data_IF_941087476403
#
_entry.id   IF_941087476403
#
_cell.length_a   1.000
_cell.length_b   1.000
_cell.length_c   1.000
_cell.angle_alpha   90.00
_cell.angle_beta   90.00
_cell.angle_gamma   90.00
#
_symmetry.space_group_name_H-M   'P 1'
#
loop_
_entity.id
_entity.type
_entity.pdbx_description
1 polymer ?
#
# COMPACT_ATOMS: atom_id res chain seq x y z
N UNK A 1 -23.36 24.38 -25.71
CA UNK A 1 -21.93 24.72 -26.09
C UNK A 1 -20.80 23.72 -25.38
N UNK A 2 -19.60 23.33 -26.16
CA UNK A 2 -18.70 22.41 -25.84
C UNK A 2 -17.76 23.01 -26.11
N UNK A 3 -16.96 23.57 -24.93
CA UNK A 3 -15.80 24.27 -24.79
C UNK A 3 -14.53 23.52 -24.42
N UNK A 4 -13.43 23.70 -25.78
CA UNK A 4 -12.20 22.68 -25.75
C UNK A 4 -11.11 23.34 -25.04
N UNK A 5 -10.41 22.55 -24.45
CA UNK A 5 -9.22 22.67 -23.78
C UNK A 5 -7.99 22.87 -23.84
N UNK A 6 -7.17 23.59 -24.76
CA UNK A 6 -5.84 22.80 -25.40
C UNK A 6 -4.49 22.83 -24.42
N UNK A 7 -4.00 22.52 -24.11
CA UNK A 7 -2.80 22.38 -22.71
C UNK A 7 -1.23 21.95 -23.45
N UNK A 8 -0.32 22.30 -23.10
CA UNK A 8 0.76 22.19 -23.15
C UNK A 8 1.45 21.03 -22.93
N UNK A 9 2.30 20.32 -23.87
CA UNK A 9 2.35 18.55 -23.58
C UNK A 9 3.67 18.94 -22.26
N UNK A 10 4.45 19.87 -21.60
CA UNK A 10 5.00 20.08 -20.85
C UNK A 10 4.40 19.69 -19.24
N UNK A 11 4.69 18.56 -18.48
CA UNK A 11 3.39 18.46 -17.60
C UNK A 11 3.35 19.53 -16.91
N UNK A 12 4.63 20.26 -15.93
CA UNK A 12 4.59 21.75 -15.02
C UNK A 12 3.80 22.59 -15.56
N UNK A 13 3.72 22.64 -16.69
CA UNK A 13 2.93 23.95 -17.35
C UNK A 13 1.49 23.59 -17.16
N UNK A 14 1.65 22.21 -18.07
CA UNK A 14 -0.24 21.82 -18.21
C UNK A 14 -0.50 22.27 -16.86
N UNK A 15 -0.19 21.20 -15.50
CA UNK A 15 -0.83 21.40 -14.47
C UNK A 15 -0.81 22.81 -14.08
N UNK A 16 0.49 24.23 -14.00
CA UNK A 16 -0.49 25.41 -14.02
C UNK A 16 -1.71 26.39 -14.10
N UNK A 17 -1.74 25.62 -16.25
CA UNK A 17 -2.94 25.96 -16.49
C UNK A 17 -4.06 25.25 -16.07
N UNK A 18 -3.82 24.10 -15.84
CA UNK A 18 -5.29 23.23 -15.45
C UNK A 18 -5.65 24.45 -14.20
N UNK A 19 -4.64 24.09 -12.91
CA UNK A 19 -5.10 25.06 -11.73
C UNK A 19 -5.85 26.28 -11.55
N UNK A 20 -4.69 27.20 -12.53
CA UNK A 20 -5.44 28.69 -13.14
C UNK A 20 -6.05 29.19 -13.27
N UNK A 21 -6.63 28.25 -14.57
CA UNK A 21 -7.58 28.76 -15.82
C UNK A 21 -8.51 27.74 -15.78
N UNK A 22 -8.45 26.38 -16.02
CA UNK A 22 -9.46 25.45 -16.45
C UNK A 22 -10.23 25.12 -15.23
N UNK A 23 -9.83 24.81 -14.40
CA UNK A 23 -10.72 24.28 -13.24
C UNK A 23 -11.59 25.10 -12.44
N UNK A 24 -11.07 26.91 -12.18
CA UNK A 24 -11.59 27.95 -11.87
C UNK A 24 -12.85 27.71 -12.83
N UNK A 25 -12.64 27.69 -14.30
CA UNK A 25 -13.29 28.15 -15.50
C UNK A 25 -14.96 27.04 -14.97
N UNK A 26 -14.09 26.05 -15.27
CA UNK A 26 -15.07 25.01 -14.98
C UNK A 26 -15.85 24.82 -13.86
N UNK A 27 -15.98 25.52 -12.82
CA UNK A 27 -16.05 25.58 -11.30
C UNK A 27 -17.03 26.55 -11.90
N UNK A 28 -17.13 27.77 -12.24
CA UNK A 28 -18.22 28.67 -12.58
C UNK A 28 -19.25 28.58 -13.44
N UNK A 29 -18.85 27.32 -14.44
CA UNK A 29 -20.26 26.96 -15.19
C UNK A 29 -20.65 25.88 -14.13
N UNK A 30 -19.88 25.39 -13.40
CA UNK A 30 -20.93 24.43 -12.39
C UNK A 30 -21.93 24.59 -11.47
N UNK A 31 -21.52 26.50 -10.96
CA UNK A 31 -22.14 26.77 -10.20
C UNK A 31 -24.18 27.19 -10.85
N UNK A 32 -23.62 27.22 -12.29
CA UNK A 32 -24.60 27.24 -12.75
C UNK A 32 -25.49 26.11 -12.84
N UNK A 33 -24.90 24.98 -12.73
CA UNK A 33 -25.81 23.55 -12.85
C UNK A 33 -26.66 23.25 -11.47
N UNK A 34 -27.29 23.02 -11.38
CA UNK A 34 -27.89 22.22 -10.33
C UNK A 34 -27.43 20.52 -10.06
N UNK A 35 -26.87 20.24 -10.74
CA UNK A 35 -25.79 19.13 -10.71
C UNK A 35 -24.71 18.70 -9.60
N UNK A 36 -25.10 17.77 -8.87
CA UNK A 36 -24.43 17.15 -8.15
C UNK A 36 -23.49 16.01 -8.61
N UNK A 37 -22.01 15.84 -8.12
CA UNK A 37 -21.42 15.15 -8.63
C UNK A 37 -20.51 14.46 -7.33
N UNK A 38 -20.49 12.82 -7.19
CA UNK A 38 -19.79 12.93 -5.96
C UNK A 38 -18.97 11.45 -6.36
N UNK A 39 -17.79 11.40 -6.32
CA UNK A 39 -17.09 10.54 -6.47
C UNK A 39 -15.99 9.95 -5.37
N UNK A 40 -16.17 8.61 -5.11
CA UNK A 40 -15.30 8.25 -3.92
C UNK A 40 -14.34 7.30 -4.87
N UNK A 41 -13.09 7.46 -4.02
CA UNK A 41 -11.75 6.59 -4.05
C UNK A 41 -11.64 6.09 -3.42
N UNK A 42 -11.85 4.19 -2.98
CA UNK A 42 -10.98 3.74 -2.58
C UNK A 42 -9.65 2.86 -2.75
N UNK A 43 -8.83 2.74 -2.56
CA UNK A 43 -7.38 2.40 -2.53
C UNK A 43 -7.06 0.90 -2.19
N UNK A 44 -7.61 -0.29 -2.93
CA UNK A 44 -7.12 -2.01 -2.06
C UNK A 44 -5.76 -2.23 -2.61
N UNK A 45 -5.67 -3.27 -2.07
CA UNK A 45 -4.62 -4.45 -1.96
C UNK A 45 -4.88 -5.89 -1.51
N UNK A 46 -4.07 -6.78 -2.51
CA UNK A 46 -3.88 -7.79 -2.86
C UNK A 46 -4.86 -8.75 -2.63
N UNK A 47 -5.50 -8.02 -4.27
CA UNK A 47 -6.79 -8.62 -5.11
C UNK A 47 -5.96 -8.60 -6.85
N UNK A 48 -6.02 -9.28 -7.51
CA UNK A 48 -5.46 -8.76 -8.92
C UNK A 48 -7.27 -7.90 -9.23
N UNK A 49 -7.03 -7.56 -10.65
CA UNK A 49 -8.26 -6.54 -11.04
C UNK A 49 -9.43 -7.97 -11.29
N UNK A 50 -9.38 -9.19 -12.16
CA UNK A 50 -10.37 -10.20 -12.25
C UNK A 50 -10.67 -10.44 -10.99
N UNK A 51 -9.88 -11.22 -10.21
CA UNK A 51 -10.50 -11.34 -8.98
C UNK A 51 -11.38 -10.16 -8.06
N UNK A 52 -11.02 -8.66 -8.27
CA UNK A 52 -11.97 -7.47 -7.71
C UNK A 52 -12.73 -7.56 -8.24
N UNK A 53 -13.17 -7.65 -9.72
CA UNK A 53 -14.68 -7.97 -9.94
C UNK A 53 -15.56 -8.90 -9.90
N UNK A 54 -14.79 -10.15 -9.70
CA UNK A 54 -15.62 -11.42 -8.91
C UNK A 54 -16.34 -10.87 -7.97
N UNK A 55 -15.34 -10.19 -7.10
CA UNK A 55 -15.79 -9.70 -5.24
C UNK A 55 -17.17 -8.87 -5.65
N UNK A 56 -17.29 -8.17 -6.55
CA UNK A 56 -18.44 -7.25 -6.52
C UNK A 56 -18.98 -7.01 -7.98
N UNK A 57 -19.09 -8.35 -8.54
CA UNK A 57 -20.42 -8.34 -9.63
C UNK A 57 -21.58 -8.19 -9.37
N UNK A 58 -22.01 -8.26 -8.17
CA UNK A 58 -23.49 -8.00 -8.11
C UNK A 58 -23.75 -6.30 -8.01
N UNK A 59 -22.62 -5.87 -8.12
CA UNK A 59 -22.72 -4.63 -8.01
C UNK A 59 -23.42 -3.44 -8.37
N UNK A 60 -23.79 -3.53 -9.94
CA UNK A 60 -24.12 -2.74 -10.46
C UNK A 60 -25.69 -2.95 -10.61
N UNK A 61 -26.27 -4.42 -10.39
CA UNK A 61 -27.67 -5.02 -10.09
C UNK A 61 -28.01 -3.52 -8.92
N UNK A 62 -27.33 -4.05 -7.80
CA UNK A 62 -27.80 -3.76 -6.91
C UNK A 62 -27.40 -1.98 -6.50
N UNK A 63 -26.70 -1.12 -7.64
CA UNK A 63 -26.55 0.13 -7.58
C UNK A 63 -26.56 0.99 -8.74
N UNK A 64 -27.80 0.55 -9.51
CA UNK A 64 -27.65 1.08 -11.26
C UNK A 64 -27.41 2.45 -11.57
N UNK A 65 -27.68 3.01 -10.38
CA UNK A 65 -27.06 4.51 -10.64
C UNK A 65 -25.83 5.20 -10.15
N UNK A 66 -24.86 4.10 -10.18
CA UNK A 66 -23.71 4.23 -9.63
C UNK A 66 -22.59 4.02 -10.34
N UNK A 67 -22.16 4.55 -11.20
CA UNK A 67 -20.71 3.93 -12.36
C UNK A 67 -19.54 3.52 -11.34
N UNK A 68 -18.80 2.13 -11.58
CA UNK A 68 -17.66 1.91 -10.89
C UNK A 68 -16.92 1.55 -11.88
N UNK A 69 -15.80 2.01 -11.55
CA UNK A 69 -14.34 1.27 -12.10
C UNK A 69 -13.33 1.19 -11.78
N UNK A 70 -12.10 0.68 -12.25
CA UNK A 70 -11.07 0.38 -11.61
C UNK A 70 -9.68 0.90 -12.40
N UNK A 71 -8.72 1.70 -11.96
CA UNK A 71 -7.83 1.35 -12.24
C UNK A 71 -6.54 0.90 -11.08
N UNK A 72 -6.26 -0.03 -12.42
CA UNK A 72 -4.63 -0.77 -11.77
C UNK A 72 -3.95 0.63 -11.27
N UNK A 73 -2.60 0.28 -10.02
CA UNK A 73 -1.98 1.38 -9.47
C UNK A 73 -1.13 0.00 -8.93
N UNK A 74 -0.10 -0.19 -9.75
CA UNK A 74 0.53 -1.87 -9.20
C UNK A 74 1.18 -1.03 -7.89
N UNK A 75 1.23 -2.35 -6.90
CA UNK A 75 0.55 -3.43 -7.02
C UNK A 75 -1.02 -3.25 -6.45
N UNK A 76 -1.21 -2.56 -6.56
CA UNK A 76 -3.00 -2.03 -5.41
C UNK A 76 -4.16 -1.56 -7.03
N UNK A 77 -5.08 -1.73 -6.59
CA UNK A 77 -6.12 -1.18 -7.65
C UNK A 77 -7.24 0.06 -6.62
N UNK A 78 -7.57 0.85 -7.55
CA UNK A 78 -8.68 1.75 -6.92
C UNK A 78 -9.28 1.36 -7.53
N UNK A 79 -10.81 1.14 -6.77
CA UNK A 79 -11.91 1.08 -7.33
C UNK A 79 -12.44 3.15 -7.28
N UNK A 80 -13.38 3.16 -8.11
CA UNK A 80 -13.59 4.67 -8.03
C UNK A 80 -15.42 4.34 -8.65
N UNK A 81 -16.33 5.00 -7.85
CA UNK A 81 -17.88 5.05 -7.78
C UNK A 81 -17.75 6.67 -8.02
N UNK A 82 -18.86 6.48 -8.88
CA UNK A 82 -19.61 7.60 -9.62
C UNK A 82 -21.09 7.88 -9.40
N UNK A 83 -21.45 9.06 -8.61
CA UNK A 83 -22.80 9.10 -8.78
C UNK A 83 -22.64 10.77 -9.31
N UNK A 84 -23.69 10.97 -9.84
CA UNK A 84 -24.67 11.97 -10.55
C UNK A 84 -25.60 12.38 -10.49
N UNK A 85 -26.47 13.48 -9.85
CA UNK A 85 -28.31 13.78 -9.83
C UNK A 85 -27.73 15.20 -9.64
N UNK A 86 -29.70 15.54 -9.45
CA UNK A 86 -29.86 16.42 -9.24
C UNK A 86 -30.52 16.99 -7.29
N UNK A 87 -30.69 15.77 -7.03
CA UNK A 87 -30.97 15.87 -5.39
C UNK A 87 -29.39 15.60 -4.63
N UNK A 88 -29.42 16.39 -4.07
CA UNK A 88 -28.06 16.00 -3.01
C UNK A 88 -28.33 15.03 -2.17
N UNK A 89 -29.28 15.33 -1.39
CA UNK A 89 -29.24 13.99 -0.34
C UNK A 89 -29.46 12.85 -0.71
N UNK A 90 -30.43 12.27 -1.68
CA UNK A 90 -30.07 10.95 -2.56
C UNK A 90 -28.82 10.69 -3.43
N UNK A 91 -28.10 11.53 -3.61
CA UNK A 91 -26.74 11.56 -4.30
C UNK A 91 -25.47 10.82 -3.03
N UNK A 92 -26.02 11.47 -1.81
CA UNK A 92 -25.15 10.99 -0.33
C UNK A 92 -25.64 9.83 -0.41
N UNK A 93 -27.05 9.72 0.10
CA UNK A 93 -27.24 8.22 0.70
C UNK A 93 -26.95 7.18 0.17
N UNK A 94 -27.12 7.18 -1.46
CA UNK A 94 -26.94 6.37 -2.30
C UNK A 94 -25.26 5.74 -2.41
N UNK A 95 -24.54 7.28 -2.32
CA UNK A 95 -22.92 6.36 -2.41
C UNK A 95 -22.34 6.10 -1.21
N UNK A 96 -23.01 6.15 -0.06
CA UNK A 96 -22.94 5.94 1.33
C UNK A 96 -23.06 4.26 1.31
N UNK A 97 -24.33 4.06 1.07
CA UNK A 97 -24.97 2.73 0.63
C UNK A 97 -24.00 1.79 0.01
N UNK A 98 -23.60 2.36 -1.05
CA UNK A 98 -22.51 1.57 -2.22
C UNK A 98 -21.39 1.29 -1.60
N UNK A 99 -20.99 1.97 -0.77
CA UNK A 99 -19.67 2.43 -0.31
C UNK A 99 -19.10 1.33 0.95
N UNK A 100 -20.40 1.13 1.71
CA UNK A 100 -20.71 0.24 3.11
C UNK A 100 -20.77 -1.24 2.19
N UNK A 101 -21.40 -1.45 1.34
CA UNK A 101 -21.71 -2.68 0.44
C UNK A 101 -20.38 -2.99 -0.12
N UNK A 102 -19.63 -2.80 -0.58
CA UNK A 102 -18.06 -2.60 -0.94
C UNK A 102 -17.30 -2.96 0.24
N UNK A 103 -17.05 -2.16 1.30
CA UNK A 103 -16.63 -2.48 2.56
C UNK A 103 -16.99 -3.93 2.92
N UNK A 104 -18.06 -4.32 2.74
CA UNK A 104 -18.86 -5.73 3.46
C UNK A 104 -18.39 -6.43 2.62
N UNK A 105 -17.72 -6.25 1.00
CA UNK A 105 -17.34 -7.44 0.32
C UNK A 105 -15.82 -7.33 0.27
N UNK A 106 -15.26 -6.54 0.58
CA UNK A 106 -13.32 -6.47 0.35
C UNK A 106 -12.85 -6.57 1.80
N UNK A 107 -13.61 -5.97 2.95
CA UNK A 107 -12.97 -6.05 4.30
C UNK A 107 -11.40 -5.20 4.39
N UNK A 108 -10.62 -6.13 4.78
CA UNK A 108 -9.15 -6.03 5.40
C UNK A 108 -8.62 -5.44 3.93
N UNK A 109 -9.07 -5.59 2.60
CA UNK A 109 -8.34 -5.63 1.29
C UNK A 109 -8.58 -3.80 0.94
N UNK A 110 -9.20 -3.22 1.86
CA UNK A 110 -9.50 -1.67 1.31
C UNK A 110 -8.43 -0.82 2.40
N UNK A 111 -7.45 -0.16 1.75
CA UNK A 111 -6.55 0.25 2.59
C UNK A 111 -7.04 1.64 2.96
N UNK A 112 -7.62 2.82 1.90
CA UNK A 112 -8.15 3.53 1.96
C UNK A 112 -9.72 4.31 1.50
N UNK A 113 -10.50 5.04 2.36
CA UNK A 113 -11.63 5.55 1.85
C UNK A 113 -11.19 6.42 1.05
N UNK A 114 -10.44 7.25 1.11
CA UNK A 114 -10.29 8.68 -0.09
C UNK A 114 -9.01 8.27 -0.86
N UNK A 115 -8.73 7.01 -1.22
CA UNK A 115 -7.62 7.11 -2.30
C UNK A 115 -6.16 7.76 -1.77
N UNK A 116 -5.69 7.25 -0.64
CA UNK A 116 -4.50 7.44 -0.26
C UNK A 116 -3.87 6.55 -0.44
N UNK A 117 -2.48 6.24 -0.96
CA UNK A 117 -1.30 5.27 -0.70
C UNK A 117 -1.03 4.77 0.54
N UNK A 118 -0.33 3.23 0.68
CA UNK A 118 -0.44 2.71 1.51
C UNK A 118 0.61 3.03 2.79
N UNK A 119 1.76 3.76 2.30
CA UNK A 119 2.73 4.27 2.89
C UNK A 119 1.67 5.42 3.73
N UNK A 120 1.00 6.16 3.11
CA UNK A 120 0.35 7.35 3.54
C UNK A 120 -0.42 7.08 5.11
N UNK A 121 -1.10 6.07 4.59
CA UNK A 121 -2.09 5.20 5.32
C UNK A 121 -1.23 4.46 6.69
N UNK A 122 -0.10 4.14 6.47
CA UNK A 122 0.75 3.29 7.53
C UNK A 122 1.39 4.54 8.51
N UNK A 123 1.94 5.19 7.82
CA UNK A 123 2.06 6.94 8.50
C UNK A 123 1.28 7.62 9.47
N UNK A 124 -0.01 7.87 8.96
CA UNK A 124 -1.16 8.10 9.80
C UNK A 124 -1.73 7.28 10.96
N UNK A 125 -1.42 5.88 11.05
CA UNK A 125 -1.77 5.17 11.68
C UNK A 125 -1.04 4.97 12.80
N UNK A 126 0.32 4.74 12.26
CA UNK A 126 1.85 4.88 13.51
C UNK A 126 2.09 6.73 14.05
N UNK A 127 1.57 7.57 13.53
CA UNK A 127 1.48 9.07 14.10
C UNK A 127 0.12 9.12 15.06
N UNK A 128 -1.16 8.23 15.16
CA UNK A 128 -2.00 8.78 16.06
C UNK A 128 -1.86 7.51 17.10
N UNK A 129 -1.25 6.49 16.80
CA UNK A 129 -0.54 5.64 17.90
C UNK A 129 0.67 6.06 18.70
N UNK A 130 1.45 7.23 18.46
CA UNK A 130 2.67 7.59 18.82
C UNK A 130 3.54 6.55 18.82
N UNK A 131 3.44 5.32 17.82
CA UNK A 131 4.30 4.41 17.59
C UNK A 131 5.90 4.71 16.60
N UNK A 132 6.61 4.40 16.96
CA UNK A 132 7.83 4.57 16.07
C UNK A 132 8.09 3.47 15.42
N UNK A 133 8.62 3.25 13.88
CA UNK A 133 8.63 2.12 13.14
C UNK A 133 10.49 2.39 12.71
N UNK A 134 11.30 0.76 12.61
CA UNK A 134 12.62 0.84 11.81
C UNK A 134 12.56 -0.74 11.12
N UNK A 135 13.20 -0.28 10.07
CA UNK A 135 12.90 -1.49 9.11
C UNK A 135 14.18 -2.22 8.45
N UNK A 136 14.16 -3.05 8.33
CA UNK A 136 15.60 -4.04 7.98
C UNK A 136 15.26 -4.66 6.76
N UNK A 137 15.59 -3.83 5.74
CA UNK A 137 15.66 -4.26 4.10
C UNK A 137 16.91 -5.10 3.76
N UNK A 138 16.51 -6.54 2.77
CA UNK A 138 17.49 -7.11 1.98
C UNK A 138 16.67 -7.00 1.09
N UNK A 139 16.32 -7.49 -0.13
CA UNK A 139 15.77 -8.00 -1.58
C UNK A 139 14.83 -6.53 -2.17
N UNK A 140 14.38 -5.71 -1.33
CA UNK A 140 13.50 -4.34 -1.43
C UNK A 140 14.65 -2.81 -1.99
N UNK A 141 15.89 -3.28 -0.91
CA UNK A 141 17.56 -2.40 -1.55
C UNK A 141 17.12 -0.93 -0.80
N UNK A 142 15.73 -0.64 0.20
CA UNK A 142 15.83 0.91 0.64
C UNK A 142 14.93 1.32 -0.24
N UNK A 143 13.62 0.38 -0.91
CA UNK A 143 12.20 0.80 -1.14
C UNK A 143 11.61 0.99 -0.06
N UNK A 144 11.34 0.34 0.83
CA UNK A 144 10.35 0.28 1.78
C UNK A 144 10.40 1.72 2.64
N UNK A 145 12.06 2.09 2.64
CA UNK A 145 11.84 3.50 3.74
C UNK A 145 12.00 4.81 2.62
N UNK A 146 12.65 4.53 1.00
CA UNK A 146 11.79 5.72 0.40
C UNK A 146 10.22 5.55 0.11
N UNK A 147 9.31 4.77 0.30
CA UNK A 147 7.96 4.77 -0.03
C UNK A 147 7.61 6.13 1.28
N UNK A 148 8.02 5.29 2.47
CA UNK A 148 7.38 5.94 3.64
C UNK A 148 8.15 7.25 3.88
N UNK A 149 9.11 7.88 3.45
CA UNK A 149 10.40 9.05 2.95
C UNK A 149 9.21 10.05 2.00
N UNK A 150 8.91 9.78 1.16
CA UNK A 150 7.93 10.45 0.09
C UNK A 150 6.91 10.85 1.15
N UNK A 151 6.23 10.65 2.25
CA UNK A 151 5.17 10.90 2.83
C UNK A 151 5.93 12.28 3.70
N UNK A 152 5.17 13.37 3.52
CA UNK A 152 5.72 14.35 4.70
C UNK A 152 5.22 13.82 5.74
N UNK A 153 6.36 14.62 7.19
CA UNK A 153 6.06 14.15 8.42
C UNK A 153 6.72 12.87 8.95
N UNK A 154 7.33 12.37 7.73
CA UNK A 154 7.68 10.75 8.09
C UNK A 154 9.00 10.49 9.19
N UNK A 155 9.51 11.93 9.59
CA UNK A 155 10.45 11.63 10.51
C UNK A 155 9.43 11.79 12.18
N UNK A 156 8.58 12.14 12.03
CA UNK A 156 7.71 11.57 13.47
C UNK A 156 7.55 10.07 13.92
N UNK A 157 7.59 9.12 13.15
CA UNK A 157 7.28 7.87 13.22
C UNK A 157 8.42 7.26 12.72
N UNK A 158 9.37 7.28 12.00
CA UNK A 158 9.99 6.78 10.81
C UNK A 158 12.16 7.17 11.52
N UNK A 159 12.55 5.91 12.52
CA UNK A 159 13.03 6.16 12.94
C UNK A 159 14.57 5.38 12.25
N UNK A 160 14.50 4.60 11.77
CA UNK A 160 16.01 3.78 11.03
C UNK A 160 15.52 3.05 10.22
N UNK A 161 16.47 3.04 9.38
CA UNK A 161 16.30 1.84 8.64
C UNK A 161 17.64 1.71 7.68
N UNK A 162 18.25 -0.52 7.75
CA UNK A 162 19.37 -0.95 6.94
C UNK A 162 19.04 -1.49 5.95
N UNK A 163 19.92 -1.32 5.39
CA UNK A 163 19.54 -2.40 4.21
C UNK A 163 21.02 -3.32 4.39
N UNK A 164 20.78 -4.33 4.95
CA UNK A 164 21.08 -5.74 5.27
C UNK A 164 21.52 -6.73 4.27
N UNK A 165 22.13 -6.51 3.19
CA UNK A 165 22.27 -6.88 1.82
C UNK A 165 22.61 -8.71 2.26
N UNK A 166 24.00 -8.74 2.93
CA UNK A 166 25.02 -9.63 2.98
C UNK A 166 24.52 -10.53 4.00
N UNK A 167 24.63 -11.56 4.61
CA UNK A 167 24.50 -12.70 5.73
C UNK A 167 25.50 -12.09 6.60
N UNK A 168 26.38 -11.51 6.45
CA UNK A 168 27.85 -11.15 7.71
C UNK A 168 26.80 -9.72 7.86
N UNK A 169 26.05 -9.29 7.33
CA UNK A 169 25.70 -7.45 7.73
C UNK A 169 24.30 -8.33 8.57
N UNK A 170 23.72 -8.77 8.07
CA UNK A 170 22.57 -9.70 9.06
C UNK A 170 23.04 -9.98 10.66
N UNK A 171 23.99 -11.08 10.49
CA UNK A 171 24.57 -11.25 11.92
C UNK A 171 24.72 -9.95 12.71
N UNK A 172 26.04 -8.77 11.68
CA UNK A 172 26.87 -7.98 12.57
C UNK A 172 25.79 -6.74 12.98
N UNK A 173 24.91 -6.70 12.25
CA UNK A 173 24.26 -5.43 12.73
C UNK A 173 22.68 -5.54 13.41
N UNK A 174 22.17 -6.61 12.97
CA UNK A 174 20.36 -7.10 13.57
C UNK A 174 20.86 -8.28 14.24
N UNK A 175 22.02 -9.17 14.62
CA UNK A 175 22.14 -10.40 15.38
C UNK A 175 21.78 -11.03 15.02
N UNK A 176 20.97 -11.59 13.68
CA UNK A 176 20.41 -12.95 12.73
C UNK A 176 21.54 -13.79 13.17
N UNK A 177 21.23 -14.92 14.25
CA UNK A 177 22.20 -15.88 14.10
C UNK A 177 23.36 -16.72 13.23
N UNK A 178 24.30 -17.25 13.37
CA UNK A 178 24.87 -17.83 12.35
C UNK A 178 24.22 -19.26 11.88
N UNK A 179 23.41 -19.80 13.14
CA UNK A 179 22.78 -21.37 13.40
C UNK A 179 21.24 -20.73 12.60
N UNK A 180 20.39 -19.80 12.93
CA UNK A 180 19.20 -19.42 11.53
C UNK A 180 19.60 -19.39 10.64
N UNK A 181 20.86 -18.52 9.79
CA UNK A 181 21.63 -18.41 8.57
C UNK A 181 21.71 -20.13 7.53
N UNK A 182 22.27 -21.00 8.36
CA UNK A 182 23.02 -21.95 8.10
C UNK A 182 21.48 -22.63 7.91
N UNK A 183 20.83 -22.89 9.19
CA UNK A 183 19.62 -23.82 9.13
C UNK A 183 18.73 -23.64 7.80
N UNK A 184 18.51 -22.62 7.69
CA UNK A 184 16.73 -22.04 7.39
C UNK A 184 17.45 -20.75 5.94
N UNK A 185 18.60 -20.26 6.13
CA UNK A 185 19.22 -19.57 4.94
C UNK A 185 18.42 -18.31 5.16
N UNK A 186 18.79 -17.51 4.29
CA UNK A 186 18.70 -15.44 4.51
C UNK A 186 17.36 -15.91 3.89
N UNK A 187 16.61 -16.29 2.87
CA UNK A 187 15.07 -15.87 3.06
C UNK A 187 14.49 -17.09 3.69
N UNK A 188 13.75 -16.75 5.09
CA UNK A 188 13.52 -17.85 5.41
C UNK A 188 12.12 -16.88 6.45
N UNK A 189 11.36 -17.67 7.15
CA UNK A 189 10.66 -16.91 8.21
C UNK A 189 11.46 -16.54 9.44
N UNK A 190 12.57 -17.39 9.89
CA UNK A 190 13.11 -17.58 11.23
C UNK A 190 13.93 -16.46 10.57
N UNK A 191 14.82 -16.30 9.87
CA UNK A 191 15.44 -15.04 10.02
C UNK A 191 15.14 -14.01 9.46
N UNK A 192 13.86 -13.36 9.21
CA UNK A 192 12.82 -12.63 8.81
C UNK A 192 12.79 -11.73 10.41
N UNK A 193 12.09 -13.03 10.90
CA UNK A 193 12.04 -12.76 12.53
C UNK A 193 13.12 -11.73 13.64
N UNK A 194 14.23 -12.54 13.39
CA UNK A 194 15.09 -12.03 14.31
C UNK A 194 15.59 -10.55 13.55
N UNK A 195 15.82 -10.49 11.80
CA UNK A 195 16.32 -8.99 11.24
C UNK A 195 15.06 -8.20 11.79
N UNK A 196 14.08 -8.54 11.99
CA UNK A 196 12.84 -7.57 12.60
C UNK A 196 12.89 -7.19 14.17
N UNK A 197 13.15 -8.09 14.92
CA UNK A 197 13.50 -7.78 16.05
C UNK A 197 14.79 -7.35 16.40
N UNK A 198 16.03 -8.05 15.52
CA UNK A 198 16.76 -6.60 15.63
C UNK A 198 17.23 -5.17 15.36
N UNK A 199 16.42 -5.16 14.40
CA UNK A 199 16.09 -3.54 13.63
C UNK A 199 15.30 -2.60 14.63
N UNK A 200 14.25 -3.67 15.32
CA UNK A 200 13.79 -2.97 16.65
C UNK A 200 14.69 -2.58 17.83
N UNK A 201 15.14 -3.69 18.04
CA UNK A 201 16.34 -3.38 19.52
C UNK A 201 17.07 -2.31 19.24
N UNK A 202 17.71 -2.27 17.92
CA UNK A 202 19.00 -1.30 17.79
C UNK A 202 18.72 0.07 17.95
N UNK A 203 16.89 0.36 17.59
CA UNK A 203 16.58 1.43 17.78
C UNK A 203 15.49 1.92 18.49
N UNK A 204 15.34 0.83 19.30
CA UNK A 204 14.26 1.22 20.60
C UNK A 204 12.95 1.71 20.11
N UNK A 205 12.49 1.07 18.62
CA UNK A 205 11.33 1.63 18.00
C UNK A 205 10.26 0.39 18.35
N UNK A 206 9.06 1.48 18.37
CA UNK A 206 7.63 0.22 18.73
C UNK A 206 7.71 -0.76 17.87
N UNK A 207 8.06 -0.90 17.10
CA UNK A 207 7.81 -1.66 15.80
C UNK A 207 8.84 -1.74 14.60
N UNK A 208 9.80 -3.19 14.87
CA UNK A 208 10.58 -3.48 13.47
C UNK A 208 9.66 -4.15 12.43
N UNK A 209 9.95 -3.95 11.11
CA UNK A 209 9.88 -4.53 10.19
C UNK A 209 10.92 -4.58 9.06
N UNK A 210 10.75 -6.36 8.53
CA UNK A 210 12.18 -6.86 7.91
C UNK A 210 11.33 -7.16 7.32
N UNK A 211 12.33 -7.17 5.58
CA UNK A 211 12.25 -8.15 4.45
C UNK A 211 13.33 -8.83 3.98
N UNK A 212 13.16 -10.20 3.70
CA UNK A 212 14.22 -10.88 2.59
C UNK A 212 13.51 -11.69 2.16
N UNK A 213 14.20 -11.90 0.63
CA UNK A 213 13.44 -12.34 -0.71
C UNK A 213 14.42 -12.43 -1.54
N UNK A 214 13.59 -13.43 -2.80
CA UNK A 214 14.35 -13.61 -3.76
C UNK A 214 13.48 -12.40 -5.35
N UNK A 215 13.82 -11.89 -5.26
CA UNK A 215 13.21 -10.70 -6.67
C UNK A 215 13.61 -11.27 -7.74
N UNK A 216 14.43 -11.60 -7.65
CA UNK A 216 14.84 -12.64 -9.15
C UNK A 216 15.96 -11.52 -10.10
N UNK A 217 16.39 -11.90 -11.36
CA UNK A 217 15.86 -13.29 -12.28
C UNK A 217 16.27 -14.36 -12.13
N UNK A 218 17.46 -14.51 -10.96
CA UNK A 218 17.93 -16.07 -10.39
C UNK A 218 17.92 -15.38 -8.88
N UNK A 219 18.74 -16.45 -8.38
CA UNK A 219 18.87 -16.65 -6.53
C UNK A 219 17.47 -17.75 -6.41
N UNK A 220 16.45 -18.58 -7.11
CA UNK A 220 15.76 -19.29 -6.64
C UNK A 220 17.01 -20.77 -6.22
N UNK A 221 16.06 -21.33 -5.26
CA UNK A 221 16.92 -22.33 -4.51
C UNK A 221 15.44 -23.50 -4.32
N UNK A 222 15.77 -24.71 -4.28
CA UNK A 222 14.64 -25.60 -3.84
C UNK A 222 13.99 -25.29 -2.83
N UNK A 223 12.49 -25.65 -3.42
CA UNK A 223 11.61 -24.85 -2.67
C UNK A 223 11.17 -23.49 -2.06
N UNK A 224 12.52 -22.35 -2.62
CA UNK A 224 12.45 -20.95 -2.83
C UNK A 224 12.34 -20.66 -4.04
N UNK A 225 10.92 -20.61 -4.82
CA UNK A 225 11.07 -19.95 -6.11
C UNK A 225 11.45 -18.41 -6.43
N UNK A 226 11.98 -17.58 -7.63
CA UNK A 226 11.81 -16.68 -7.65
C UNK A 226 10.60 -15.80 -7.31
N UNK A 227 10.08 -14.69 -6.92
CA UNK A 227 8.83 -14.70 -6.21
C UNK A 227 8.77 -14.55 -4.57
N UNK A 228 9.77 -15.35 -3.99
CA UNK A 228 9.64 -15.94 -3.12
C UNK A 228 9.65 -14.73 -1.63
N UNK A 229 9.66 -14.27 -0.73
CA UNK A 229 9.75 -13.38 0.40
C UNK A 229 9.22 -13.97 1.04
N UNK A 230 10.09 -13.70 2.57
CA UNK A 230 9.26 -13.66 4.22
C UNK A 230 9.69 -11.97 4.82
N UNK A 231 8.50 -11.73 5.36
CA UNK A 231 9.04 -10.50 6.02
C UNK A 231 8.51 -10.52 7.50
N UNK A 232 9.14 -10.00 8.47
CA UNK A 232 8.79 -10.23 9.79
C UNK A 232 8.26 -8.74 10.30
N UNK A 233 7.58 -9.10 11.43
CA UNK A 233 6.96 -8.06 12.38
C UNK A 233 7.42 -8.39 13.90
N UNK A 234 7.90 -7.48 14.35
CA UNK A 234 8.46 -7.29 15.69
C UNK A 234 7.67 -5.88 16.85
N UNK A 235 7.83 -6.72 17.81
CA UNK A 235 7.06 -5.29 18.75
C UNK A 235 7.61 -5.73 20.22
N UNK A 236 7.61 -5.01 21.36
CA UNK A 236 8.01 -5.67 22.62
C UNK A 236 7.20 -6.83 23.03
N UNK A 237 5.81 -6.66 22.49
CA UNK A 237 4.78 -7.97 22.96
C UNK A 237 4.65 -9.56 21.56
N UNK A 238 5.47 -9.34 20.79
CA UNK A 238 5.30 -10.73 19.77
C UNK A 238 7.11 -10.51 18.97
N UNK A 239 7.05 -11.56 17.74
CA UNK A 239 7.49 -11.45 17.06
C UNK A 239 7.52 -12.41 15.85
N UNK A 240 7.10 -12.38 14.73
CA UNK A 240 6.03 -12.95 13.70
C UNK A 240 7.02 -13.19 12.61
N UNK A 241 7.08 -14.10 11.84
CA UNK A 241 7.08 -13.79 10.23
C UNK A 241 6.18 -14.66 9.65
N UNK A 242 5.96 -14.26 8.13
CA UNK A 242 5.43 -14.74 6.96
C UNK A 242 6.24 -14.74 5.67
N UNK A 243 5.77 -15.83 4.97
CA UNK A 243 6.32 -16.36 3.76
C UNK A 243 5.26 -15.71 2.86
N UNK A 244 5.74 -15.09 1.71
CA UNK A 244 4.45 -15.09 0.27
C UNK A 244 5.27 -15.73 -0.62
N UNK A 245 4.86 -16.27 -1.77
CA UNK A 245 5.47 -16.49 -3.03
C UNK A 245 4.53 -15.90 -4.56
N UNK A 246 4.89 -14.75 -5.12
CA UNK A 246 4.29 -13.84 -6.34
C UNK A 246 5.07 -13.96 -7.15
N UNK A 247 4.21 -14.31 -8.35
CA UNK A 247 4.62 -15.26 -10.16
C UNK A 247 5.02 -14.01 -10.94
N UNK A 248 5.92 -12.75 -10.29
CA UNK A 248 5.76 -11.59 -11.56
C UNK A 248 7.54 -12.12 -12.05
N UNK A 249 7.56 -12.30 -13.08
CA UNK A 249 9.22 -12.67 -13.69
C UNK A 249 9.72 -11.40 -14.00
N UNK A 250 9.34 -10.32 -13.20
CA UNK A 250 10.02 -8.99 -13.01
C UNK A 250 10.71 -8.47 -11.85
N UNK A 251 11.79 -8.17 -11.70
CA UNK A 251 12.93 -7.92 -10.48
C UNK A 251 11.88 -6.37 -9.87
N UNK A 252 11.24 -5.63 -10.73
CA UNK A 252 11.16 -4.11 -10.26
C UNK A 252 9.83 -4.86 -9.95
N UNK A 253 8.86 -5.05 -10.17
CA UNK A 253 7.37 -5.85 -9.28
C UNK A 253 7.83 -6.64 -8.37
N UNK A 254 8.36 -7.23 -8.64
CA UNK A 254 8.32 -8.34 -6.70
C UNK A 254 9.23 -7.62 -6.18
N UNK A 255 10.74 -6.52 -6.36
CA UNK A 255 10.86 -5.60 -5.03
C UNK A 255 9.58 -4.99 -4.38
N UNK A 256 8.25 -3.89 -5.50
CA UNK A 256 7.26 -3.27 -5.35
C UNK A 256 6.11 -4.35 -4.64
N UNK A 257 6.04 -5.02 -4.99
CA UNK A 257 4.78 -6.00 -4.39
C UNK A 257 5.16 -6.57 -2.89
N UNK A 258 6.68 -6.88 -2.66
CA UNK A 258 7.27 -7.07 -1.64
C UNK A 258 7.16 -5.69 -0.44
N UNK A 259 7.72 -5.09 -0.82
CA UNK A 259 7.63 -3.13 -0.36
C UNK A 259 6.05 -3.05 0.14
N UNK A 260 5.24 -3.61 -0.78
CA UNK A 260 3.77 -3.20 -0.46
C UNK A 260 3.13 -4.02 0.86
N UNK A 261 3.14 -5.64 0.34
CA UNK A 261 3.11 -6.85 1.30
C UNK A 261 3.33 -6.45 3.01
N UNK A 262 4.99 -6.16 3.12
CA UNK A 262 5.09 -5.28 4.43
C UNK A 262 4.24 -4.60 4.73
N UNK A 263 4.19 -3.33 4.31
CA UNK A 263 3.61 -2.09 4.72
C UNK A 263 1.96 -2.84 5.32
N UNK A 264 1.34 -3.39 4.01
CA UNK A 264 0.04 -4.00 4.76
C UNK A 264 -0.08 -4.68 5.74
N UNK A 265 0.59 -5.76 6.09
CA UNK A 265 1.31 -6.58 7.02
C UNK A 265 1.05 -5.51 8.77
N UNK A 266 2.21 -4.78 8.51
CA UNK A 266 1.93 -3.22 9.25
C UNK A 266 0.78 -2.58 9.95
N UNK A 267 -0.05 -2.27 8.78
CA UNK A 267 -0.91 -1.87 8.62
C UNK A 267 -1.83 -3.00 9.13
N UNK A 268 -2.17 -3.82 8.90
CA UNK A 268 -2.86 -4.87 9.25
C UNK A 268 -2.99 -5.00 11.35
N UNK A 269 -1.46 -5.15 11.19
CA UNK A 269 -1.61 -4.76 13.21
C UNK A 269 -1.79 -3.80 13.25
N UNK A 270 -1.57 -2.57 13.27
CA UNK A 270 -1.96 -1.15 13.24
C UNK A 270 -3.17 -0.99 13.78
N UNK A 271 -4.05 -1.88 13.08
CA UNK A 271 -5.24 -1.79 12.97
C UNK A 271 -6.36 -2.70 13.72
N UNK A 272 -5.06 -3.76 14.34
CA UNK A 272 -5.43 -4.91 15.18
C UNK A 272 -6.22 -5.99 14.38
N UNK A 273 -6.14 -5.89 13.30
CA UNK A 273 -6.86 -7.11 12.35
C UNK A 273 -6.27 -8.54 12.12
N UNK A 274 -4.96 -8.51 12.64
CA UNK A 274 -4.36 -9.49 12.19
C UNK A 274 -3.74 -9.53 14.22
N UNK A 275 -4.07 -10.98 14.16
CA UNK A 275 -3.48 -11.58 15.88
C UNK A 275 -2.30 -12.47 15.63
#
# INVERSE_FOLDING_TARGET
QCAFFILPGVPSEMRKMMQEQVIPWIINIQETTKDVRLIKTLSTFGLTESAMRDHVDDFNQLFPQIKISYRTNFPGIQVNLYRFGTDREDVHVQMKAASQWIHRKLGKMIISDIGESIEKVVGDLLGQKQAHLAIAESCTGGLIADLLTNVPGSSGYFVFSAVTYSNQLKMKILGVTAQTLDRYGAVSEQTAQEMARGVQQISDSTYGLSVSGIAGPGGATNGKPVGTVCIGLASSDFVRGRRFCFNFNDRWMNKYIFATTALDLLRQELLGIIH
#
